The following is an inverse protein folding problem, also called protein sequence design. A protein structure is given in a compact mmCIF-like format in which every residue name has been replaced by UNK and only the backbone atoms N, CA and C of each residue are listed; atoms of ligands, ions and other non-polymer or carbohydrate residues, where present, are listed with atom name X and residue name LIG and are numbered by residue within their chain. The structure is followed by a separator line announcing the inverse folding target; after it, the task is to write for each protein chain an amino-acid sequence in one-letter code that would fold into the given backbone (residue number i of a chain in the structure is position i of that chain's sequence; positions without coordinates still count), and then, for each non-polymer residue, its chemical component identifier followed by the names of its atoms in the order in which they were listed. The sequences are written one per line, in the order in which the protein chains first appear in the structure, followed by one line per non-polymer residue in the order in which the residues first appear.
data_IF_799169989146
#
_entry.id   IF_799169989146
#
_cell.length_a   1.000
_cell.length_b   1.000
_cell.length_c   1.000
_cell.angle_alpha   90.00
_cell.angle_beta   90.00
_cell.angle_gamma   90.00
#
_symmetry.space_group_name_H-M   'P 1'
#
loop_
_entity.id
_entity.type
_entity.pdbx_description
1 polymer ?
#
# COMPACT_ATOMS: atom_id res chain seq x y z
N UNK A 1 -0.96 -18.74 2.69
CA UNK A 1 0.13 -18.09 2.33
C UNK A 1 0.88 -19.32 1.75
N UNK A 2 1.50 -19.06 -0.39
CA UNK A 2 2.43 -19.55 -0.38
C UNK A 2 3.46 -19.74 -0.35
N UNK A 3 4.60 -20.48 -0.49
CA UNK A 3 5.99 -20.51 0.15
C UNK A 3 6.83 -19.61 -0.79
N UNK A 4 6.41 -19.16 -1.72
CA UNK A 4 6.96 -18.20 -2.39
C UNK A 4 6.61 -16.91 -2.46
N UNK A 5 5.28 -16.90 -1.88
CA UNK A 5 4.71 -15.20 -1.27
C UNK A 5 5.39 -14.84 0.10
N UNK A 6 5.48 -16.21 0.97
CA UNK A 6 6.10 -16.05 2.29
C UNK A 6 7.34 -15.71 2.67
N UNK A 7 8.34 -16.61 1.28
CA UNK A 7 9.68 -15.97 0.86
C UNK A 7 9.63 -14.46 0.88
N UNK A 8 9.44 -14.18 -0.30
CA UNK A 8 8.90 -12.48 -0.39
C UNK A 8 8.89 -11.80 0.73
N UNK A 9 7.53 -11.85 1.65
CA UNK A 9 7.06 -11.46 2.71
C UNK A 9 8.43 -11.32 4.20
N UNK A 10 9.18 -12.11 3.93
CA UNK A 10 10.16 -12.49 4.98
C UNK A 10 11.55 -11.79 4.74
N UNK A 11 12.05 -11.51 3.43
CA UNK A 11 12.62 -10.78 3.01
C UNK A 11 12.25 -9.36 3.21
N UNK A 12 10.96 -9.12 2.64
CA UNK A 12 10.76 -7.94 2.65
C UNK A 12 10.62 -6.91 5.01
N UNK A 13 10.57 -8.20 5.55
CA UNK A 13 9.95 -7.76 6.81
C UNK A 13 11.58 -7.27 7.48
N UNK A 14 13.14 -8.28 6.76
CA UNK A 14 13.76 -8.53 7.26
C UNK A 14 14.36 -7.21 6.89
N UNK A 15 14.61 -6.48 5.48
CA UNK A 15 14.82 -5.36 5.04
C UNK A 15 14.52 -4.14 5.20
N UNK A 16 13.38 -4.62 5.92
CA UNK A 16 12.33 -2.89 6.18
C UNK A 16 12.41 -2.89 7.76
N UNK A 17 13.35 -3.99 8.38
CA UNK A 17 13.48 -4.22 10.36
C UNK A 17 11.96 -3.47 10.54
N UNK A 18 11.35 -4.18 9.81
CA UNK A 18 9.68 -4.56 10.91
C UNK A 18 9.62 -5.76 11.95
N UNK A 19 8.54 -5.26 12.47
CA UNK A 19 7.94 -6.47 13.74
C UNK A 19 7.70 -7.76 12.75
N UNK A 20 7.80 -8.91 13.28
CA UNK A 20 7.97 -10.47 12.60
C UNK A 20 6.40 -11.05 13.38
N UNK A 21 6.03 -10.56 14.17
CA UNK A 21 4.89 -10.66 15.05
C UNK A 21 3.54 -10.13 13.95
N UNK A 22 3.58 -8.83 13.60
CA UNK A 22 2.70 -8.26 12.44
C UNK A 22 2.39 -8.72 11.56
N UNK A 23 2.57 -9.79 10.99
CA UNK A 23 2.49 -10.68 9.84
C UNK A 23 1.35 -10.08 8.76
N UNK A 24 0.11 -9.81 9.27
CA UNK A 24 -0.96 -9.43 8.37
C UNK A 24 -0.34 -7.92 7.86
N UNK A 25 -0.37 -6.80 8.75
CA UNK A 25 -0.06 -5.93 8.54
C UNK A 25 1.17 -5.42 7.66
N UNK A 26 2.03 -6.47 7.85
CA UNK A 26 3.42 -6.30 6.86
C UNK A 26 3.03 -7.02 5.36
N UNK A 27 2.34 -8.06 5.37
CA UNK A 27 1.48 -8.42 4.52
C UNK A 27 0.97 -7.23 3.37
N UNK A 28 0.19 -6.47 3.76
CA UNK A 28 -0.40 -5.24 3.45
C UNK A 28 0.45 -4.53 3.26
N UNK A 29 1.73 -3.87 3.83
CA UNK A 29 2.83 -3.22 3.82
C UNK A 29 3.49 -3.47 2.34
N UNK A 30 3.70 -5.08 2.37
CA UNK A 30 3.87 -5.38 1.45
C UNK A 30 3.92 -5.26 -0.32
N UNK A 31 2.32 -6.25 0.03
CA UNK A 31 1.32 -5.62 -1.62
C UNK A 31 1.84 -4.15 -2.24
N UNK A 32 0.96 -3.26 -0.97
CA UNK A 32 1.37 -1.82 -1.33
C UNK A 32 2.81 -1.16 -1.50
N UNK A 33 4.09 -1.74 -1.07
CA UNK A 33 4.94 -0.94 -1.48
C UNK A 33 5.54 -1.80 -3.56
N UNK A 34 4.88 -3.37 -3.48
CA UNK A 34 5.62 -3.73 -4.77
C UNK A 34 4.97 -3.33 -5.81
N UNK A 35 3.65 -2.62 -5.53
CA UNK A 35 3.11 -1.25 -6.34
C UNK A 35 3.37 0.00 -6.70
N UNK A 36 3.84 0.66 -5.20
CA UNK A 36 3.75 1.45 -5.12
C UNK A 36 5.24 2.15 -5.91
N UNK A 37 6.47 0.90 -5.15
CA UNK A 37 7.84 1.21 -5.78
C UNK A 37 8.53 1.44 -7.66
N UNK A 38 7.38 0.97 -8.31
CA UNK A 38 7.21 0.68 -9.78
C UNK A 38 6.17 1.50 -10.29
N UNK A 39 5.17 1.86 -9.61
CA UNK A 39 4.27 3.49 -10.20
C UNK A 39 5.29 4.44 -9.53
N UNK A 40 5.68 4.48 -8.48
CA UNK A 40 5.99 6.15 -8.00
C UNK A 40 7.40 6.12 -7.65
N UNK A 41 8.20 6.99 -8.59
CA UNK A 41 10.37 6.89 -8.82
C UNK A 41 10.32 7.83 -7.58
N UNK A 42 9.85 8.31 -6.90
CA UNK A 42 9.86 8.95 -5.88
C UNK A 42 9.94 8.33 -4.36
N UNK A 43 9.07 7.32 -4.50
CA UNK A 43 9.02 6.20 -3.52
C UNK A 43 9.87 5.73 -2.86
N UNK A 44 10.64 6.28 -1.49
CA UNK A 44 11.70 5.57 -1.04
C UNK A 44 11.53 4.84 -0.01
N UNK A 45 12.02 3.90 0.78
CA UNK A 45 12.04 2.92 1.95
C UNK A 45 11.48 3.51 2.61
N UNK A 46 11.85 5.12 3.59
CA UNK A 46 10.98 5.67 4.51
C UNK A 46 9.90 6.04 4.14
N UNK A 47 9.76 6.11 3.09
CA UNK A 47 7.89 6.32 3.02
C UNK A 47 6.72 4.71 3.19
N UNK A 48 7.52 3.67 3.51
CA UNK A 48 7.11 2.53 3.79
C UNK A 48 5.87 3.34 4.91
N UNK A 49 6.33 4.44 6.15
CA UNK A 49 5.49 4.01 6.85
C UNK A 49 4.02 5.47 6.87
N UNK A 50 4.30 5.95 5.57
CA UNK A 50 3.05 6.95 5.34
C UNK A 50 2.04 5.92 4.35
N UNK A 51 2.04 4.89 4.13
CA UNK A 51 1.28 4.07 3.31
C UNK A 51 0.72 3.71 4.20
N UNK A 52 -0.78 4.23 4.32
CA UNK A 52 -1.66 3.77 5.06
C UNK A 52 -2.17 2.60 4.87
N UNK A 53 -2.37 1.80 5.87
CA UNK A 53 -3.06 0.33 5.79
C UNK A 53 -4.60 0.75 6.86
N UNK A 54 -5.39 0.51 6.05
CA UNK A 54 -6.82 1.11 6.71
C UNK A 54 -7.83 0.46 7.66
N UNK A 55 -8.60 0.76 8.48
CA UNK A 55 -9.51 0.09 9.63
C UNK A 55 -10.36 -0.83 8.81
N UNK A 56 -10.90 -0.66 7.31
CA UNK A 56 -12.09 -0.77 6.94
C UNK A 56 -11.99 -1.90 6.63
N UNK A 57 -12.65 -3.52 6.36
CA UNK A 57 -12.54 -4.67 6.33
C UNK A 57 -13.18 -4.82 4.47
N UNK A 58 -12.12 -5.32 3.81
CA UNK A 58 -12.94 -5.56 2.15
C UNK A 58 -12.40 -4.74 1.20
N UNK A 59 -11.34 -3.80 1.72
CA UNK A 59 -10.85 -3.16 0.59
C UNK A 59 -9.89 -2.77 1.67
N UNK A 60 -8.27 -3.67 1.04
CA UNK A 60 -7.14 -2.83 1.08
C UNK A 60 -6.35 -1.82 1.07
N UNK A 61 -6.43 -1.32 0.17
CA UNK A 61 -6.30 -0.13 -0.55
C UNK A 61 -6.68 0.89 -2.05
N UNK A 62 -6.99 1.86 -1.61
CA UNK A 62 -7.30 2.72 -2.97
C UNK A 62 -6.43 3.38 -3.83
N UNK A 63 -6.31 3.49 -4.89
CA UNK A 63 -5.66 4.59 -5.50
C UNK A 63 -5.96 5.46 -6.65
N UNK A 64 -6.02 6.67 -6.70
CA UNK A 64 -6.43 7.35 -8.40
C UNK A 64 -5.35 7.68 -9.37
N UNK A 65 -5.96 7.41 -10.59
CA UNK A 65 -5.03 7.32 -11.40
C UNK A 65 -5.36 8.25 -12.39
N UNK A 66 -5.20 8.83 -13.06
CA UNK A 66 -5.23 10.44 -13.58
C UNK A 66 -4.83 10.19 -15.47
N UNK A 67 -4.84 10.01 -16.64
CA UNK A 67 -3.96 10.10 -17.82
C UNK A 67 -2.89 8.54 -17.67
N UNK A 68 -3.05 7.53 -17.04
CA UNK A 68 -1.57 6.52 -17.03
C UNK A 68 -0.79 6.89 -15.11
N UNK A 69 -0.85 8.56 -14.69
CA UNK A 69 -0.39 8.68 -13.45
C UNK A 69 -1.21 8.41 -12.26
N UNK A 70 -0.37 8.22 -11.39
CA UNK A 70 -1.38 7.94 -9.87
C UNK A 70 -0.84 9.71 -9.03
N UNK A 71 -1.98 9.56 -8.35
CA UNK A 71 -1.87 10.92 -7.87
C UNK A 71 -1.58 10.62 -6.55
N UNK A 72 -0.42 11.07 -5.95
CA UNK A 72 -0.10 11.17 -4.42
C UNK A 72 0.14 12.27 -3.68
N UNK A 73 -0.75 13.54 -4.13
CA UNK A 73 -0.70 14.62 -3.20
C UNK A 73 -1.81 15.44 -3.60
N UNK A 74 -3.08 15.46 -2.32
CA UNK A 74 -4.19 16.39 -2.41
C UNK A 74 -4.37 17.83 -3.06
N UNK A 75 -2.99 18.53 -2.79
CA UNK A 75 -3.21 20.33 -3.46
C UNK A 75 -3.04 20.00 -4.87
N UNK A 76 -3.13 19.25 -5.23
CA UNK A 76 -3.91 18.78 -7.15
C UNK A 76 -5.30 19.04 -7.09
N UNK A 77 -5.92 20.63 -6.96
CA UNK A 77 -7.37 20.75 -6.83
C UNK A 77 -8.70 19.62 -7.82
N UNK A 78 -8.54 18.46 -7.41
CA UNK A 78 -8.96 17.07 -8.35
C UNK A 78 -10.09 17.24 -7.34
N UNK A 79 -11.29 17.76 -6.56
CA UNK A 79 -12.46 17.26 -5.94
C UNK A 79 -13.04 16.20 -6.50
N UNK A 80 -12.06 14.24 -6.18
CA UNK A 80 -12.92 13.70 -6.35
C UNK A 80 -13.73 13.24 -5.31
N UNK A 81 -14.89 13.34 -4.67
CA UNK A 81 -15.61 12.80 -3.24
C UNK A 81 -16.12 11.07 -4.12
N UNK A 82 -15.39 10.18 -3.33
CA UNK A 82 -15.84 8.96 -3.93
C UNK A 82 -16.81 8.62 -2.50
N UNK A 83 -18.15 8.70 -2.74
CA UNK A 83 -18.97 7.64 -1.81
C UNK A 83 -19.15 6.38 -1.67
N UNK A 84 -18.14 5.91 -1.57
CA UNK A 84 -18.00 4.20 -1.22
C UNK A 84 -19.38 3.81 -0.74
N UNK A 85 -20.13 3.37 -0.79
CA UNK A 85 -21.42 3.21 0.11
C UNK A 85 -20.98 1.28 -0.59
N UNK A 86 -19.94 0.71 0.76
CA UNK A 86 -20.12 -0.86 0.69
C UNK A 86 -21.30 -0.88 2.18
N UNK A 87 -22.19 -1.37 0.62
CA UNK A 87 -23.36 -2.46 1.42
C UNK A 87 -22.72 -3.53 1.73
N UNK A 88 -22.84 -3.77 3.41
CA UNK A 88 -22.59 -5.36 3.87
C UNK A 88 -23.63 -6.39 3.47
#
# INVERSE_FOLDING_TARGET
MNIIIEGYLNKFVEEFDLDKIEKDINFEKFCHYSILKNELSFFDDNDLNEVSIGKNKGIDGICISVNGHIITNIQAEFFCQFDLKLTA
#
